data_IF_770823865819
#
_entry.id   IF_770823865819
#
_cell.length_a   1.000
_cell.length_b   1.000
_cell.length_c   1.000
_cell.angle_alpha   90.00
_cell.angle_beta   90.00
_cell.angle_gamma   90.00
#
_symmetry.space_group_name_H-M   'P 1'
#
loop_
_entity.id
_entity.type
_entity.pdbx_description
1 polymer ?
#
# COMPACT_ATOMS: atom_id res chain seq x y z
N UNK A 1 0.11 -21.40 -10.19
CA UNK A 1 -0.62 -21.20 -8.86
C UNK A 1 -0.54 -19.91 -8.36
N UNK A 2 -1.55 -19.27 -8.36
CA UNK A 2 -1.80 -18.15 -7.94
C UNK A 2 -1.25 -18.16 -6.17
N UNK A 3 -0.38 -17.08 -6.09
CA UNK A 3 0.20 -16.14 -4.58
C UNK A 3 -0.30 -15.19 -4.37
N UNK A 4 -1.03 -14.32 -5.29
CA UNK A 4 -1.41 -13.62 -4.91
C UNK A 4 -3.23 -13.71 -4.20
N UNK A 5 -3.78 -12.23 -3.13
CA UNK A 5 -5.68 -12.73 -3.26
C UNK A 5 -5.91 -11.03 -3.92
N UNK A 6 -7.18 -11.23 -3.73
CA UNK A 6 -7.42 -9.46 -3.78
C UNK A 6 -7.99 -8.94 -2.22
N UNK A 7 -7.80 -7.72 -2.16
CA UNK A 7 -7.89 -7.02 -0.95
C UNK A 7 -8.73 -6.03 -0.99
N UNK A 8 -9.96 -6.13 -0.80
CA UNK A 8 -10.80 -4.70 -1.10
C UNK A 8 -11.51 -4.34 0.21
N UNK A 9 -11.63 -2.75 0.15
CA UNK A 9 -11.78 -1.91 1.06
C UNK A 9 -12.21 -0.61 0.65
N UNK A 10 -13.57 -0.24 2.03
CA UNK A 10 -13.43 0.94 0.95
C UNK A 10 -12.60 2.38 2.31
N UNK A 11 -12.56 2.97 1.12
CA UNK A 11 -11.68 4.59 1.74
C UNK A 11 -12.14 6.06 1.90
N UNK A 12 -12.17 6.38 2.93
CA UNK A 12 -12.75 7.75 2.21
C UNK A 12 -12.47 8.24 0.74
N UNK A 13 -12.79 9.34 0.11
CA UNK A 13 -12.34 9.89 -0.71
C UNK A 13 -11.44 10.61 -0.94
N UNK A 14 -10.70 11.33 -0.35
CA UNK A 14 -9.62 11.83 -0.12
C UNK A 14 -8.72 11.42 -0.27
N UNK A 15 -8.76 9.99 0.37
CA UNK A 15 -7.64 9.16 0.70
C UNK A 15 -7.73 8.51 -0.73
N UNK A 16 -8.44 7.94 -1.38
CA UNK A 16 -8.77 7.38 -3.05
C UNK A 16 -7.99 8.20 -3.92
N UNK A 17 -8.63 9.76 -3.89
CA UNK A 17 -7.95 10.74 -5.06
C UNK A 17 -5.96 10.81 -4.47
N UNK A 18 -5.60 10.96 -3.11
CA UNK A 18 -4.68 10.74 -2.83
C UNK A 18 -3.49 9.27 -3.49
N UNK A 19 -4.36 8.69 -3.39
CA UNK A 19 -3.50 7.03 -3.97
C UNK A 19 -3.71 6.84 -5.26
N UNK A 20 -4.60 7.56 -5.75
CA UNK A 20 -4.56 7.46 -7.54
C UNK A 20 -3.38 8.51 -7.98
N UNK A 21 -3.70 9.91 -7.20
CA UNK A 21 -2.39 10.47 -7.82
C UNK A 21 -1.00 10.53 -7.74
N UNK A 22 -0.81 9.66 -6.29
CA UNK A 22 0.39 9.30 -6.17
C UNK A 22 0.92 7.64 -6.92
N UNK A 23 0.26 7.18 -7.27
CA UNK A 23 0.59 5.72 -7.94
C UNK A 23 0.74 5.83 -9.68
N UNK A 24 -0.05 7.39 -10.24
CA UNK A 24 0.06 8.07 -11.79
C UNK A 24 1.65 8.61 -11.31
N UNK A 25 1.72 9.01 -10.26
CA UNK A 25 3.06 10.03 -10.24
C UNK A 25 4.31 8.86 -10.62
N UNK A 26 4.54 7.60 -9.92
CA UNK A 26 4.83 6.37 -9.60
C UNK A 26 4.92 5.69 -10.97
N UNK A 27 3.92 5.59 -11.62
CA UNK A 27 4.14 5.05 -12.80
C UNK A 27 3.81 3.28 -12.48
N UNK A 28 2.85 3.17 -11.25
CA UNK A 28 2.42 1.89 -10.45
C UNK A 28 1.18 1.65 -10.43
N UNK A 29 0.61 0.11 -10.99
CA UNK A 29 -0.47 -0.51 -11.27
C UNK A 29 -1.19 0.19 -9.43
N UNK A 30 -2.38 0.28 -9.13
CA UNK A 30 -3.12 0.73 -7.78
C UNK A 30 -3.10 -0.88 -6.89
N UNK A 31 -2.56 -1.92 -8.01
CA UNK A 31 -2.11 -3.23 -6.67
C UNK A 31 -1.07 -2.80 -6.26
N UNK A 32 0.02 -2.84 -7.10
CA UNK A 32 1.44 -2.53 -7.24
C UNK A 32 1.74 -1.44 -6.19
N UNK A 33 1.36 -0.10 -6.09
CA UNK A 33 0.91 0.54 -4.73
C UNK A 33 0.59 0.04 -3.29
N UNK A 34 -0.78 -0.44 -3.82
CA UNK A 34 -1.21 -0.55 -2.50
C UNK A 34 -0.46 -2.06 -1.94
N UNK A 35 0.24 -2.53 -2.29
CA UNK A 35 0.74 -3.95 -1.45
C UNK A 35 2.78 -3.09 -1.54
N UNK A 36 3.15 -2.38 -2.03
CA UNK A 36 4.34 -1.69 -1.94
C UNK A 36 3.84 -0.70 -0.24
N UNK A 37 2.76 -0.14 -0.09
CA UNK A 37 2.49 0.85 0.79
C UNK A 37 2.50 -0.38 1.73
N UNK A 38 1.48 -0.65 2.08
CA UNK A 38 1.69 -1.87 2.99
C UNK A 38 2.89 -2.76 3.40
N UNK A 39 3.92 -3.04 2.88
CA UNK A 39 5.39 -3.67 2.64
C UNK A 39 5.74 -2.75 3.67
N UNK A 40 5.96 -1.77 3.07
CA UNK A 40 6.35 -0.28 3.83
C UNK A 40 5.71 -0.03 5.08
N UNK A 41 4.66 -0.02 5.79
CA UNK A 41 4.33 -0.30 6.92
C UNK A 41 4.77 -1.40 7.20
N UNK A 42 4.30 -2.31 7.47
CA UNK A 42 4.88 -3.49 8.34
C UNK A 42 6.47 -3.47 8.25
N UNK A 43 7.18 -3.13 7.30
CA UNK A 43 8.51 -2.89 7.61
C UNK A 43 9.14 -1.72 8.75
N UNK A 44 7.73 -0.62 8.66
CA UNK A 44 8.50 0.60 9.85
C UNK A 44 8.05 -0.28 10.84
N UNK A 45 6.98 -0.84 10.99
CA UNK A 45 6.73 -1.26 12.54
C UNK A 45 7.86 -2.38 12.85
N UNK A 46 8.25 -2.94 12.18
CA UNK A 46 9.21 -4.38 12.41
C UNK A 46 10.48 -3.67 13.07
N UNK A 47 10.86 -2.39 12.57
CA UNK A 47 11.58 -1.87 13.07
C UNK A 47 12.08 -1.02 14.05
N UNK A 48 10.66 -0.40 14.30
CA UNK A 48 10.58 0.04 15.44
C UNK A 48 10.82 -0.72 16.61
N UNK A 49 9.77 -2.03 16.54
CA UNK A 49 9.96 -3.37 17.63
C UNK A 49 11.30 -3.50 18.11
N UNK A 50 12.02 -3.53 16.71
CA UNK A 50 13.48 -4.30 16.92
C UNK A 50 14.28 -3.46 17.69
N UNK A 51 13.99 -2.13 18.01
CA UNK A 51 14.79 -0.90 18.27
C UNK A 51 14.19 -0.62 19.35
N UNK A 52 13.45 -1.34 20.23
CA UNK A 52 13.33 -1.80 21.58
C UNK A 52 14.27 -2.61 22.54
#
# INVERSE_FOLDING_TARGET
MATTKNLCAQIPIDLHERVSEERERLGQTTSEYIANLIQDYYNMMKNQKGGI
#
